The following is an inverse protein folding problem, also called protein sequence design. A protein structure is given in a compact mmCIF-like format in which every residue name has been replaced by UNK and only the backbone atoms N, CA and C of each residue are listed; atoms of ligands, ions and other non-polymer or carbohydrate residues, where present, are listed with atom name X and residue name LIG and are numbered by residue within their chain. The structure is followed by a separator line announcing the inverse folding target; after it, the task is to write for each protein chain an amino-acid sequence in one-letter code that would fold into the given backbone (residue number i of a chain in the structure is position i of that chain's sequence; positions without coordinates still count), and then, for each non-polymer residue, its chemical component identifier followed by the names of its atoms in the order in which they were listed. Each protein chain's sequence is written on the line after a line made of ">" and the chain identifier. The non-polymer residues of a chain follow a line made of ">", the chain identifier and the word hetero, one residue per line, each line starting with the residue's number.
data_IF_804322014784
#
_entry.id   IF_804322014784
#
_cell.length_a   1.000
_cell.length_b   1.000
_cell.length_c   1.000
_cell.angle_alpha   90.00
_cell.angle_beta   90.00
_cell.angle_gamma   90.00
#
_symmetry.space_group_name_H-M   'P 1'
#
loop_
_entity.id
_entity.type
_entity.pdbx_description
1 polymer ?
#
# COMPACT_ATOMS: atom_id res chain seq x y z
N UNK A 1 2.12 -19.56 -0.93
CA UNK A 1 2.73 -18.83 -0.48
C UNK A 1 3.51 -18.78 0.61
N UNK A 2 5.10 -18.22 0.14
CA UNK A 2 5.83 -18.29 1.09
C UNK A 2 5.88 -16.59 1.07
N UNK A 3 6.15 -15.86 2.14
CA UNK A 3 6.15 -15.16 2.59
C UNK A 3 7.71 -13.74 2.90
N UNK A 4 7.67 -12.86 1.77
CA UNK A 4 8.92 -12.22 1.88
C UNK A 4 7.70 -10.50 2.83
N UNK A 5 8.14 -10.35 4.35
CA UNK A 5 7.51 -9.42 4.66
C UNK A 5 8.50 -8.23 4.65
N UNK A 6 8.01 -6.97 4.52
CA UNK A 6 8.66 -6.24 4.34
C UNK A 6 8.21 -4.62 5.09
N UNK A 7 8.70 -4.32 5.86
CA UNK A 7 8.27 -2.70 6.09
C UNK A 7 7.93 -2.16 5.41
N UNK A 8 7.06 -1.13 4.91
CA UNK A 8 7.06 -0.43 3.81
C UNK A 8 7.98 1.06 4.14
N UNK A 9 8.79 1.45 3.13
CA UNK A 9 9.81 2.37 3.40
C UNK A 9 8.91 4.23 3.06
N UNK A 10 10.01 5.16 3.39
CA UNK A 10 9.05 6.57 3.49
C UNK A 10 9.01 6.89 2.13
N UNK A 11 7.73 6.86 1.88
CA UNK A 11 7.99 7.45 0.27
C UNK A 11 6.89 6.12 -0.84
N UNK A 12 6.51 5.38 0.40
CA UNK A 12 5.85 4.06 -0.12
C UNK A 12 4.19 4.52 0.21
N UNK A 13 3.66 4.21 -0.66
CA UNK A 13 1.76 4.32 -0.72
C UNK A 13 1.49 3.77 0.97
N UNK A 14 1.61 3.02 1.47
CA UNK A 14 1.07 2.26 2.92
C UNK A 14 2.16 2.82 3.91
N UNK A 15 2.80 3.80 3.73
CA UNK A 15 3.98 4.12 4.77
C UNK A 15 3.36 4.66 5.66
N UNK A 16 3.71 4.36 7.42
CA UNK A 16 4.44 3.29 7.68
C UNK A 16 4.08 1.84 7.94
N UNK A 17 3.08 1.01 6.88
CA UNK A 17 2.41 -0.04 6.84
C UNK A 17 3.21 -0.67 6.38
N UNK A 18 2.81 -2.09 6.01
CA UNK A 18 3.26 -3.42 6.10
C UNK A 18 3.42 -3.40 4.21
N UNK A 19 4.65 -3.93 3.66
CA UNK A 19 4.41 -4.44 2.19
C UNK A 19 4.69 -5.76 2.09
N UNK A 20 4.02 -6.46 1.47
CA UNK A 20 4.44 -8.06 0.60
C UNK A 20 4.23 -8.16 -0.33
N UNK A 21 5.65 -9.25 -0.87
CA UNK A 21 6.00 -9.71 -2.33
C UNK A 21 5.58 -11.51 -1.83
N UNK A 22 5.05 -12.21 -2.18
CA UNK A 22 4.55 -13.61 -2.17
C UNK A 22 4.59 -14.33 -3.43
N UNK A 23 5.63 -15.35 -3.58
CA UNK A 23 5.23 -16.39 -4.67
C UNK A 23 4.16 -17.34 -4.50
N UNK A 24 3.37 -17.15 -5.56
CA UNK A 24 2.04 -18.05 -5.83
C UNK A 24 2.79 -19.53 -6.55
N UNK A 25 2.44 -20.06 -5.70
CA UNK A 25 2.68 -21.43 -5.93
C UNK A 25 1.31 -22.87 -6.26
N UNK A 26 1.81 -23.64 -6.99
CA UNK A 26 0.52 -24.60 -6.91
C UNK A 26 1.42 -26.00 -6.89
N UNK A 27 0.69 -26.75 -5.99
CA UNK A 27 1.28 -28.04 -6.15
C UNK A 27 3.22 -28.37 -5.94
N UNK A 28 3.59 -27.15 -5.70
CA UNK A 28 5.06 -26.93 -5.08
C UNK A 28 5.61 -25.99 -6.24
N UNK A 29 5.09 -25.80 -7.33
CA UNK A 29 5.48 -24.92 -8.65
C UNK A 29 4.92 -23.80 -8.37
N UNK A 30 6.26 -22.58 -9.03
CA UNK A 30 5.85 -20.88 -8.84
C UNK A 30 5.29 -21.05 -10.22
N UNK A 31 4.03 -20.52 -10.02
CA UNK A 31 3.08 -20.15 -10.86
C UNK A 31 2.85 -18.51 -11.08
N UNK A 32 3.42 -17.49 -10.03
CA UNK A 32 3.14 -16.76 -10.19
C UNK A 32 4.00 -15.64 -9.14
N UNK A 33 3.27 -14.64 -9.13
CA UNK A 33 4.01 -13.63 -7.90
C UNK A 33 2.67 -12.48 -7.40
N UNK A 34 2.79 -11.68 -6.01
CA UNK A 34 1.41 -11.32 -5.64
C UNK A 34 2.43 -10.10 -4.86
N UNK A 35 1.99 -9.20 -5.29
CA UNK A 35 2.44 -7.56 -4.47
C UNK A 35 1.04 -6.77 -4.13
N UNK A 36 1.09 -6.99 -2.56
CA UNK A 36 0.34 -6.20 -2.24
C UNK A 36 0.45 -5.55 -0.35
N UNK A 37 -0.21 -4.87 -0.25
CA UNK A 37 0.59 -3.65 1.10
C UNK A 37 -0.82 -4.00 2.23
N UNK A 38 -0.69 -3.86 3.55
CA UNK A 38 -1.56 -3.33 4.61
C UNK A 38 -1.19 -2.01 4.84
N UNK A 39 -2.30 -0.89 5.42
CA UNK A 39 -2.40 0.25 5.80
C UNK A 39 -1.57 -0.07 7.35
N UNK A 40 -1.22 1.43 7.47
CA UNK A 40 -0.90 1.39 9.51
C UNK A 40 -2.43 1.51 10.59
N UNK A 41 -3.58 1.30 9.20
CA UNK A 41 -4.98 1.49 10.43
C UNK A 41 -4.76 -0.40 10.51
N UNK A 42 -4.10 -1.10 9.77
CA UNK A 42 -4.80 -2.38 9.45
C UNK A 42 -6.37 -2.38 8.86
N UNK A 43 -7.10 -1.81 8.29
CA UNK A 43 -8.12 -2.04 7.89
C UNK A 43 -8.37 -2.03 6.64
N UNK A 44 -7.54 -2.27 5.96
CA UNK A 44 -7.66 -2.32 3.90
C UNK A 44 -5.97 -2.73 3.68
N UNK A 45 -6.40 -3.77 3.03
CA UNK A 45 -5.05 -4.23 2.23
C UNK A 45 -5.43 -4.10 0.74
N UNK A 46 -4.63 -3.64 -0.03
CA UNK A 46 -4.23 -3.00 -1.17
C UNK A 46 -3.62 -3.85 -2.20
N UNK A 47 -4.14 -4.28 -3.85
CA UNK A 47 -3.18 -5.21 -4.41
C UNK A 47 -2.41 -4.28 -5.15
N UNK A 48 -0.97 -4.59 -4.99
CA UNK A 48 -0.67 -3.70 -6.49
C UNK A 48 -0.20 -4.47 -7.60
N UNK A 49 -0.12 -5.91 -6.91
CA UNK A 49 0.05 -6.67 -8.57
C UNK A 49 -0.42 -8.05 -8.09
N UNK A 50 -1.12 -8.61 -9.00
CA UNK A 50 -1.61 -10.11 -9.47
C UNK A 50 -0.83 -10.67 -10.72
N UNK A 51 0.44 -11.21 -10.25
CA UNK A 51 1.16 -11.62 -12.11
C UNK A 51 0.81 -13.32 -11.96
N UNK A 52 -0.43 -14.07 -12.94
CA UNK A 52 -0.25 -15.31 -12.86
C UNK A 52 0.40 -16.19 -14.38
N UNK A 53 1.17 -16.91 -14.11
CA UNK A 53 1.56 -17.25 -15.80
C UNK A 53 0.99 -17.21 -16.90
N UNK A 54 1.03 -17.17 -17.92
CA UNK A 54 0.13 -16.93 -19.17
C UNK A 54 -0.22 -18.29 -19.33
N UNK A 55 0.26 -19.30 -19.01
CA UNK A 55 0.15 -20.77 -19.47
C UNK A 55 -0.58 -21.59 -18.63
N UNK A 56 -1.21 -20.74 -17.61
CA UNK A 56 -1.76 -21.11 -16.43
C UNK A 56 -3.19 -20.11 -16.07
N UNK A 57 -2.97 -19.88 -17.04
CA UNK A 57 -4.33 -18.31 -17.36
C UNK A 57 -5.57 -18.76 -17.16
N UNK A 58 -6.36 -18.37 -16.57
CA UNK A 58 -8.07 -19.17 -16.81
C UNK A 58 -8.59 -20.83 -15.48
N UNK A 59 -7.17 -20.62 -14.77
CA UNK A 59 -7.50 -21.65 -13.48
C UNK A 59 -7.51 -21.12 -12.20
N UNK A 60 -8.41 -19.95 -12.76
CA UNK A 60 -9.15 -19.12 -11.83
C UNK A 60 -7.90 -19.07 -10.13
N UNK A 61 -6.47 -19.21 -10.49
CA UNK A 61 -5.50 -19.04 -9.51
C UNK A 61 -5.90 -17.56 -8.85
N UNK A 62 -5.97 -16.29 -9.48
CA UNK A 62 -5.87 -15.25 -9.63
C UNK A 62 -7.26 -15.10 -8.03
N UNK A 63 -8.12 -15.63 -8.46
CA UNK A 63 -9.35 -16.00 -7.58
C UNK A 63 -8.94 -16.20 -5.97
N UNK A 64 -8.71 -17.85 -6.29
CA UNK A 64 -7.85 -18.64 -5.42
C UNK A 64 -6.92 -17.43 -4.45
N UNK A 65 -6.08 -16.78 -5.30
CA UNK A 65 -5.49 -15.77 -4.26
C UNK A 65 -6.22 -14.72 -3.44
N UNK A 66 -6.96 -14.19 -4.41
CA UNK A 66 -7.60 -13.53 -3.12
C UNK A 66 -8.73 -13.76 -2.53
N UNK A 67 -9.00 -14.75 -2.29
CA UNK A 67 -9.85 -15.65 -1.05
C UNK A 67 -9.15 -16.31 -0.16
N UNK A 68 -7.94 -16.56 -0.37
CA UNK A 68 -6.79 -16.76 0.74
C UNK A 68 -6.06 -15.40 0.75
N UNK A 69 -5.90 -14.29 1.13
CA UNK A 69 -5.67 -12.88 1.49
C UNK A 69 -7.43 -12.90 2.49
N UNK A 70 -8.92 -12.38 1.72
CA UNK A 70 -9.43 -12.72 2.72
C UNK A 70 -9.61 -13.22 3.67
N UNK A 71 -9.45 -15.04 4.15
CA UNK A 71 -9.57 -15.63 4.94
C UNK A 71 -8.23 -15.54 6.35
N UNK A 72 -7.06 -14.73 5.48
CA UNK A 72 -5.88 -14.66 6.20
C UNK A 72 -6.09 -13.37 6.67
N UNK A 73 -6.21 -12.09 6.67
CA UNK A 73 -6.42 -11.15 6.86
C UNK A 73 -7.55 -10.50 7.45
N UNK A 74 -8.99 -11.25 7.05
CA UNK A 74 -10.13 -10.64 6.95
C UNK A 74 -10.48 -8.83 6.99
N UNK A 75 -10.15 -8.30 6.07
CA UNK A 75 -10.37 -6.73 5.87
C UNK A 75 -10.38 -6.40 4.70
N UNK A 76 -11.18 -5.50 3.87
CA UNK A 76 -12.05 -5.13 2.86
C UNK A 76 -10.32 -5.29 1.91
N UNK A 77 -10.40 -5.76 0.62
CA UNK A 77 -9.10 -6.08 -0.35
C UNK A 77 -10.23 -4.87 -1.34
N UNK A 78 -8.26 -3.91 -1.92
CA UNK A 78 -8.93 -2.92 -2.84
C UNK A 78 -7.66 -2.52 -3.82
N UNK A 79 -8.16 -2.96 -5.03
CA UNK A 79 -7.48 -2.96 -5.99
C UNK A 79 -6.18 -1.66 -6.50
N UNK A 80 -5.56 -1.23 -6.45
CA UNK A 80 -4.57 -0.72 -7.33
C UNK A 80 -4.10 -0.43 -8.39
N UNK A 81 -4.70 0.67 -9.52
CA UNK A 81 -4.43 0.95 -10.58
C UNK A 81 -3.02 1.01 -11.20
N UNK A 82 -1.57 0.44 -10.92
CA UNK A 82 -0.84 0.31 -10.95
C UNK A 82 -0.10 -0.30 -12.33
N UNK A 83 -0.85 -1.26 -12.57
CA UNK A 83 0.08 -2.71 -13.63
C UNK A 83 -0.87 -3.30 -14.99
N UNK A 84 -2.22 -2.82 -14.73
CA UNK A 84 -2.86 -2.98 -15.88
C UNK A 84 -4.10 -2.93 -15.83
N UNK A 85 -4.52 -2.39 -16.40
CA UNK A 85 -6.77 -2.86 -16.31
C UNK A 85 -7.17 -3.95 -16.64
N UNK A 86 -6.95 -4.66 -15.51
CA UNK A 86 -7.32 -5.89 -15.39
C UNK A 86 -9.33 -5.73 -14.89
N UNK A 87 -9.97 -5.35 -15.83
CA UNK A 87 -11.27 -4.59 -15.08
C UNK A 87 -12.11 -5.63 -14.96
N UNK A 88 -12.68 -6.76 -15.74
CA UNK A 88 -13.26 -8.21 -16.10
C UNK A 88 -12.83 -9.09 -15.02
N UNK A 89 -11.29 -8.97 -14.62
CA UNK A 89 -10.83 -9.79 -13.59
C UNK A 89 -11.61 -9.42 -12.33
N UNK A 90 -11.21 -7.96 -11.92
CA UNK A 90 -11.57 -7.29 -10.80
C UNK A 90 -13.67 -7.71 -10.29
N UNK A 91 -14.43 -7.49 -11.55
CA UNK A 91 -15.58 -7.28 -11.77
C UNK A 91 -15.81 -9.05 -11.31
N UNK A 92 -15.68 -9.51 -11.62
CA UNK A 92 -15.92 -11.12 -11.46
C UNK A 92 -15.62 -11.78 -9.79
N UNK A 93 -14.36 -11.11 -9.65
CA UNK A 93 -13.51 -11.89 -8.13
C UNK A 93 -14.63 -10.93 -6.95
N UNK A 94 -15.48 -9.48 -7.45
CA UNK A 94 -16.37 -9.12 -6.60
C UNK A 94 -17.77 -9.88 -6.63
N UNK A 95 -18.01 -10.46 -7.71
CA UNK A 95 -19.34 -11.13 -7.89
C UNK A 95 -19.41 -12.36 -7.27
N UNK A 96 -18.27 -13.34 -7.40
CA UNK A 96 -17.88 -14.47 -7.03
C UNK A 96 -17.73 -14.60 -5.30
N UNK A 97 -16.35 -13.66 -5.13
CA UNK A 97 -15.99 -13.98 -3.51
C UNK A 97 -17.18 -12.68 -3.09
N UNK A 98 -17.47 -12.01 -3.21
CA UNK A 98 -18.65 -11.12 -2.50
C UNK A 98 -19.77 -12.01 -2.29
N UNK A 99 -20.21 -12.83 -3.05
CA UNK A 99 -21.23 -13.81 -2.49
C UNK A 99 -21.36 -14.89 -1.52
N UNK A 100 -19.82 -15.08 -1.09
CA UNK A 100 -19.14 -15.60 0.36
C UNK A 100 -18.32 -14.72 1.21
N UNK A 101 -19.13 -13.23 1.18
CA UNK A 101 -18.74 -12.20 1.78
C UNK A 101 -17.96 -11.59 2.31
N UNK A 102 -16.36 -11.99 1.09
CA UNK A 102 -15.61 -11.08 1.12
C UNK A 102 -15.91 -9.51 0.27
N UNK A 103 -14.92 -8.66 1.28
CA UNK A 103 -15.25 -7.47 0.67
C UNK A 103 -14.36 -7.42 -0.05
N UNK A 104 -14.76 -7.06 -1.33
CA UNK A 104 -13.44 -5.99 -2.70
C UNK A 104 -14.03 -4.98 -3.33
N UNK A 105 -13.39 -4.04 -2.58
CA UNK A 105 -13.65 -2.33 -3.03
C UNK A 105 -13.27 -2.24 -4.76
N UNK A 106 -14.09 -1.13 -4.91
CA UNK A 106 -13.45 -0.34 -6.07
C UNK A 106 -12.45 0.03 -6.33
N UNK A 107 -11.30 -0.46 -7.43
CA UNK A 107 -9.95 0.06 -7.89
C UNK A 107 -9.93 1.43 -7.62
N UNK A 108 -9.08 1.52 -7.33
CA UNK A 108 -8.23 3.02 -6.86
C UNK A 108 -7.19 3.25 -8.30
N UNK A 109 -7.89 3.71 -9.13
CA UNK A 109 -7.47 4.72 -10.23
C UNK A 109 -7.19 6.13 -10.13
N UNK A 110 -6.06 6.64 -10.32
CA UNK A 110 -5.48 7.98 -10.23
C UNK A 110 -4.70 8.51 -9.15
N UNK A 111 -3.72 8.84 -9.36
CA UNK A 111 -2.57 9.69 -8.35
C UNK A 111 -3.50 10.86 -6.86
N UNK A 112 -4.84 11.35 -7.40
CA UNK A 112 -5.35 11.84 -6.61
C UNK A 112 -6.56 10.93 -5.24
N UNK A 113 -6.73 10.22 -5.78
CA UNK A 113 -7.29 8.83 -5.28
C UNK A 113 -6.21 8.19 -4.35
N UNK A 114 -5.51 7.89 -4.60
CA UNK A 114 -4.42 7.43 -3.91
C UNK A 114 -3.96 8.25 -2.92
N UNK A 115 -3.70 9.72 -3.26
CA UNK A 115 -3.15 10.78 -2.37
C UNK A 115 -4.49 11.09 -0.81
N UNK A 116 -5.48 10.89 -1.71
CA UNK A 116 -6.53 11.23 -0.77
C UNK A 116 -6.82 9.92 0.17
N UNK A 117 -6.52 8.62 -0.10
CA UNK A 117 -6.74 7.96 0.35
C UNK A 117 -5.84 7.20 1.52
N UNK A 118 -4.41 8.19 1.34
CA UNK A 118 -2.78 7.84 1.87
C UNK A 118 -3.18 9.64 3.04
N UNK A 119 -4.26 10.34 2.89
CA UNK A 119 -4.36 11.20 4.26
C UNK A 119 -5.52 10.57 5.16
N UNK A 120 -5.48 9.39 5.15
CA UNK A 120 -6.40 8.33 6.21
C UNK A 120 -5.45 8.16 7.21
N UNK A 121 -3.74 7.84 6.72
CA UNK A 121 -3.11 7.25 7.93
C UNK A 121 -1.82 8.59 7.94
N UNK A 122 -2.16 10.03 7.63
CA UNK A 122 -0.93 11.03 7.06
C UNK A 122 -0.71 11.17 8.88
N UNK A 123 -1.21 11.38 9.57
CA UNK A 123 -1.31 11.51 11.22
C UNK A 123 0.09 10.54 11.99
N UNK A 124 -0.52 8.75 11.30
CA UNK A 124 0.71 8.06 11.82
C UNK A 124 2.22 7.83 11.23
N UNK A 125 2.16 8.71 10.27
CA UNK A 125 3.62 9.19 9.70
C UNK A 125 4.84 9.60 10.49
N UNK A 126 5.72 8.84 11.21
CA UNK A 126 6.64 8.98 11.91
C UNK A 126 7.19 10.54 11.47
N UNK A 127 7.93 11.54 12.06
CA UNK A 127 8.23 12.70 12.02
C UNK A 127 10.05 12.32 11.68
N UNK A 128 10.38 13.10 10.65
CA UNK A 128 11.97 12.80 9.98
C UNK A 128 12.69 13.02 10.85
N UNK A 129 13.64 12.51 10.67
CA UNK A 129 14.76 13.20 11.84
C UNK A 129 15.38 14.78 11.73
N UNK A 130 15.28 15.16 10.32
CA UNK A 130 15.23 16.62 9.68
C UNK A 130 14.12 17.41 10.54
N UNK A 131 12.88 16.93 10.45
CA UNK A 131 11.97 17.65 11.46
C UNK A 131 12.21 17.60 12.24
N UNK A 132 12.64 16.26 13.29
CA UNK A 132 13.05 16.61 14.25
C UNK A 132 14.12 17.51 15.10
N UNK A 133 15.34 17.58 14.08
CA UNK A 133 16.29 18.65 14.47
C UNK A 133 15.98 19.99 14.01
N UNK A 134 14.96 20.57 13.33
CA UNK A 134 14.50 21.47 12.88
C UNK A 134 13.44 21.94 14.38
N UNK A 135 12.35 20.80 14.66
CA UNK A 135 12.00 21.86 16.01
C UNK A 135 12.58 21.93 16.75
N UNK A 136 13.83 21.05 17.02
CA UNK A 136 14.93 20.79 18.44
C UNK A 136 15.16 22.40 18.23
N UNK A 137 15.94 22.74 17.42
CA UNK A 137 16.43 24.14 17.02
C UNK A 137 15.33 25.63 16.43
N UNK A 138 14.39 25.05 16.18
CA UNK A 138 12.94 26.25 16.72
C UNK A 138 12.76 26.31 17.83
N UNK A 139 13.05 25.50 18.94
CA UNK A 139 13.02 25.24 19.90
C UNK A 139 13.62 25.88 21.22
N UNK A 140 15.28 25.84 20.67
CA UNK A 140 16.46 26.36 20.92
C UNK A 140 16.35 28.01 21.78
N UNK A 141 17.09 28.52 22.33
CA UNK A 141 17.02 30.19 23.02
C UNK A 141 17.94 30.41 22.04
N UNK A 142 18.89 29.56 20.99
CA UNK A 142 19.26 30.02 19.67
C UNK A 142 18.45 31.20 18.44
N UNK A 143 17.36 30.13 18.64
CA UNK A 143 16.38 30.59 17.50
C UNK A 143 15.82 32.03 16.66
N UNK A 144 15.90 32.82 17.89
CA UNK A 144 15.39 34.54 17.42
C UNK A 144 16.73 35.22 16.78
N UNK A 145 18.05 34.64 17.31
CA UNK A 145 19.23 35.24 16.19
C UNK A 145 19.48 34.29 15.26
N UNK A 146 19.34 33.12 14.91
CA UNK A 146 19.52 32.22 13.88
C UNK A 146 18.52 32.93 12.74
N UNK A 147 17.26 33.09 13.37
CA UNK A 147 16.16 33.72 12.42
C UNK A 147 16.73 35.14 11.88
N UNK A 148 16.53 35.75 12.71
CA UNK A 148 17.26 37.42 12.51
C UNK A 148 18.38 36.98 11.39
N UNK A 149 19.55 36.10 11.00
CA UNK A 149 20.33 36.06 10.56
C UNK A 149 19.33 35.94 9.00
N UNK A 150 18.83 35.02 9.45
CA UNK A 150 18.38 34.34 7.92
C UNK A 150 17.69 35.41 7.13
N UNK A 151 17.04 35.96 8.19
CA UNK A 151 16.00 37.17 7.39
C UNK A 151 16.44 38.26 6.92
N UNK A 152 17.97 38.45 6.97
CA UNK A 152 18.65 39.29 7.15
C UNK A 152 19.55 38.90 5.60
N UNK A 153 19.71 37.79 5.73
CA UNK A 153 20.62 37.60 4.41
C UNK A 153 20.06 36.51 2.75
N UNK A 154 18.50 36.33 3.48
CA UNK A 154 17.96 35.65 2.27
C UNK A 154 16.09 36.46 2.23
N UNK A 155 15.67 37.24 3.69
CA UNK A 155 14.34 38.13 3.23
C UNK A 155 14.90 39.35 2.57
N UNK A 156 13.52 39.43 1.15
CA UNK A 156 13.35 40.24 -0.23
C UNK A 156 12.48 40.80 0.53
#
# INVERSE_FOLDING_TARGET
>A
MVNEVTQSEPGHFVYPGTDFIDHIEVDGERVGELDYSINPLLDRLYINMIEVNPDRRRERIGTAVLWHLWRVHRIPIVPLDQYAMAEEFWHQARLGLGAAGAQIESVLCLNEHVQLEQQRWQHLVPESVHERRMRAMEASEEWPAIKARMEKEYGR
#
